data_IF_150865878053
#
_entry.id   IF_150865878053
#
_cell.length_a   1.000
_cell.length_b   1.000
_cell.length_c   1.000
_cell.angle_alpha   90.00
_cell.angle_beta   90.00
_cell.angle_gamma   90.00
#
_symmetry.space_group_name_H-M   'P 1'
#
loop_
_entity.id
_entity.type
_entity.pdbx_description
1 polymer ?
#
# COMPACT_ATOMS: atom_id res chain seq x y z
N UNK A 1 1.10 -1.69 -22.32
CA UNK A 1 2.16 -2.65 -21.88
C UNK A 1 3.27 -2.01 -20.70
N UNK A 2 3.47 -2.21 -19.37
CA UNK A 2 3.85 -1.75 -18.73
C UNK A 2 5.60 -1.20 -19.32
N UNK A 3 6.28 -1.99 -20.37
CA UNK A 3 7.64 -1.85 -20.88
C UNK A 3 7.56 -0.45 -21.80
N UNK A 4 6.24 -0.10 -22.35
CA UNK A 4 6.02 1.41 -23.35
C UNK A 4 5.51 2.25 -22.87
N UNK A 5 5.43 2.32 -20.94
CA UNK A 5 5.30 3.29 -20.03
C UNK A 5 6.29 4.37 -19.83
N UNK A 6 6.23 5.82 -20.08
CA UNK A 6 7.32 6.52 -19.39
C UNK A 6 6.82 7.10 -17.80
N UNK A 7 7.96 7.69 -17.66
CA UNK A 7 8.12 7.94 -15.98
C UNK A 7 6.78 9.25 -15.79
N UNK A 8 6.86 10.13 -17.27
CA UNK A 8 5.74 11.14 -17.39
C UNK A 8 4.83 10.90 -17.26
N UNK A 9 4.36 9.55 -17.94
CA UNK A 9 2.91 8.96 -18.31
C UNK A 9 2.48 8.74 -16.84
N UNK A 10 3.43 8.17 -16.09
CA UNK A 10 2.45 7.86 -14.46
C UNK A 10 2.39 8.89 -13.95
N UNK A 11 3.21 10.26 -13.93
CA UNK A 11 2.99 11.42 -13.17
C UNK A 11 1.86 11.95 -13.53
N UNK A 12 1.68 12.43 -15.00
CA UNK A 12 0.82 12.44 -15.34
C UNK A 12 -0.81 11.88 -14.87
N UNK A 13 -0.91 10.51 -15.03
CA UNK A 13 -1.93 9.61 -14.46
C UNK A 13 -2.18 9.80 -12.87
N UNK A 14 -0.88 9.95 -11.90
CA UNK A 14 -0.84 9.87 -10.67
C UNK A 14 -2.01 11.44 -9.80
N UNK A 15 -1.26 12.62 -11.49
CA UNK A 15 -1.79 13.66 -10.96
C UNK A 15 -3.13 13.76 -11.52
N UNK A 16 -3.83 13.51 -12.53
CA UNK A 16 -5.14 12.39 -13.01
C UNK A 16 -6.16 11.82 -11.79
N UNK A 17 -5.29 11.08 -10.92
CA UNK A 17 -6.30 10.23 -9.90
C UNK A 17 -5.96 11.59 -8.58
N UNK A 18 -5.89 12.92 -8.68
CA UNK A 18 -5.72 13.71 -7.63
C UNK A 18 -4.36 13.74 -6.59
N UNK A 19 -3.45 12.98 -7.21
CA UNK A 19 -2.20 13.56 -6.71
C UNK A 19 -1.70 14.86 -6.74
N UNK A 20 -0.76 15.02 -6.16
CA UNK A 20 0.10 16.14 -5.80
C UNK A 20 1.47 15.82 -6.30
N UNK A 21 1.94 16.70 -7.80
CA UNK A 21 3.78 16.36 -7.56
C UNK A 21 3.57 15.18 -8.21
N UNK A 22 4.88 14.63 -7.26
CA UNK A 22 5.15 13.18 -8.04
C UNK A 22 5.04 12.28 -6.92
N UNK A 23 4.38 11.00 -7.28
CA UNK A 23 4.46 9.87 -6.15
C UNK A 23 6.32 9.45 -5.73
N UNK A 24 5.96 9.26 -4.19
CA UNK A 24 7.49 8.66 -4.00
C UNK A 24 7.60 7.23 -4.40
N UNK A 25 6.45 6.45 -5.07
CA UNK A 25 6.83 4.89 -5.23
C UNK A 25 5.23 5.09 -6.31
N UNK A 26 5.69 4.27 -7.42
CA UNK A 26 4.49 3.66 -8.46
C UNK A 26 4.81 1.91 -8.44
N UNK A 27 3.51 1.40 -8.04
CA UNK A 27 4.07 -0.36 -8.45
C UNK A 27 3.12 -0.35 -9.41
N UNK A 28 3.55 -0.70 -10.25
CA UNK A 28 2.56 -0.92 -11.72
C UNK A 28 3.06 -3.31 -11.61
N UNK A 29 2.03 -3.48 -11.41
CA UNK A 29 1.90 -5.02 -11.70
C UNK A 29 0.84 -5.80 -12.11
N UNK A 30 1.11 -7.12 -12.69
CA UNK A 30 -0.25 -7.55 -13.27
C UNK A 30 -0.14 -9.12 -12.90
N UNK A 31 -1.22 -9.60 -12.35
CA UNK A 31 -1.11 -10.88 -11.98
C UNK A 31 -1.90 -12.06 -12.67
N UNK A 32 -1.62 -13.11 -13.20
CA UNK A 32 -2.02 -14.08 -13.90
C UNK A 32 -1.82 -14.99 -12.95
N UNK A 33 -3.32 -15.99 -13.03
CA UNK A 33 -3.59 -17.25 -12.31
C UNK A 33 -5.12 -17.37 -11.60
N UNK A 34 -4.90 -18.04 -10.48
CA UNK A 34 -6.81 -18.42 -9.82
C UNK A 34 -7.52 -16.76 -9.87
N UNK A 35 -6.43 -15.47 -9.94
CA UNK A 35 -7.57 -14.67 -10.13
C UNK A 35 -6.59 -13.73 -10.83
N UNK A 36 -6.87 -12.76 -11.90
CA UNK A 36 -6.27 -11.99 -13.03
C UNK A 36 -6.46 -11.02 -12.73
N UNK A 37 -5.52 -9.94 -12.43
CA UNK A 37 -5.83 -8.26 -12.43
C UNK A 37 -4.41 -7.10 -12.91
N UNK A 38 -4.69 -6.56 -13.27
CA UNK A 38 -3.31 -5.53 -13.37
C UNK A 38 -3.47 -4.35 -12.28
N UNK A 39 -2.65 -4.00 -11.60
CA UNK A 39 -3.20 -2.77 -10.93
C UNK A 39 -2.04 -1.66 -10.89
N UNK A 40 -2.42 -0.49 -10.77
CA UNK A 40 -1.54 0.81 -10.92
C UNK A 40 -1.37 1.77 -9.52
N UNK A 41 -0.63 1.79 -8.78
CA UNK A 41 -0.94 1.87 -7.43
C UNK A 41 0.53 3.34 -7.44
N UNK A 42 -0.27 4.12 -6.58
CA UNK A 42 1.26 5.00 -6.04
C UNK A 42 1.01 5.53 -4.78
N UNK A 43 2.31 5.21 -3.89
CA UNK A 43 2.45 6.37 -2.33
C UNK A 43 2.54 7.65 -2.92
N UNK A 44 1.97 8.76 -2.05
CA UNK A 44 2.44 10.12 -2.06
C UNK A 44 3.59 10.43 -1.61
N UNK A 45 4.42 11.32 -1.81
CA UNK A 45 5.63 11.82 -1.41
C UNK A 45 5.25 12.27 -0.38
N UNK A 46 3.97 12.98 0.01
CA UNK A 46 3.67 13.41 1.33
C UNK A 46 2.75 13.14 1.84
N UNK A 47 2.09 12.98 3.04
CA UNK A 47 0.59 12.76 3.84
C UNK A 47 -0.02 13.71 3.57
N UNK A 48 -1.54 13.41 2.83
CA UNK A 48 -2.71 13.83 2.82
C UNK A 48 -2.91 14.74 4.19
N UNK A 49 -3.17 15.75 4.16
CA UNK A 49 -3.82 16.34 5.32
C UNK A 49 -4.98 15.73 6.10
N UNK A 50 -6.02 14.95 5.08
CA UNK A 50 -7.19 14.67 5.67
C UNK A 50 -6.58 12.92 5.66
N UNK A 51 -5.49 12.42 6.23
CA UNK A 51 -4.75 10.77 6.14
C UNK A 51 -5.57 10.31 7.37
N UNK A 52 -5.89 11.14 8.41
CA UNK A 52 -6.70 10.35 9.76
C UNK A 52 -8.30 11.19 9.90
N UNK A 53 -8.74 11.55 8.96
CA UNK A 53 -10.10 11.76 8.79
C UNK A 53 -11.11 10.64 8.96
N UNK A 54 -12.02 10.32 9.72
CA UNK A 54 -12.82 9.31 9.92
C UNK A 54 -13.86 9.01 8.73
N UNK A 55 -13.87 9.89 7.79
CA UNK A 55 -14.81 10.46 6.94
C UNK A 55 -14.04 9.80 5.65
N UNK A 56 -12.39 9.93 5.85
CA UNK A 56 -11.53 9.49 4.19
C UNK A 56 -12.15 8.17 3.93
N UNK A 57 -12.31 8.31 2.24
CA UNK A 57 -12.88 7.06 1.56
C UNK A 57 -11.02 6.75 0.93
N UNK A 58 -11.35 5.15 0.44
CA UNK A 58 -10.49 4.94 -0.35
C UNK A 58 -9.89 5.61 -1.26
N UNK A 59 -8.66 5.29 -2.02
CA UNK A 59 -8.16 6.29 -3.07
C UNK A 59 -7.86 5.36 -4.50
N UNK A 60 -8.32 4.13 -4.21
CA UNK A 60 -8.09 3.20 -5.33
C UNK A 60 -9.16 2.82 -5.58
N UNK A 61 -9.52 3.35 -7.23
CA UNK A 61 -10.45 2.83 -7.83
C UNK A 61 -10.50 1.22 -8.69
N UNK A 62 -11.76 1.37 -8.56
CA UNK A 62 -12.15 -0.86 -9.47
C UNK A 62 -12.25 -0.68 -10.31
N UNK A 63 -12.02 -1.38 -11.12
CA UNK A 63 -12.32 -1.32 -12.74
C UNK A 63 -13.00 -2.48 -13.01
N UNK A 64 -13.75 -3.64 -13.93
CA UNK A 64 -13.62 -5.00 -14.61
C UNK A 64 -14.10 -4.38 -16.15
N UNK A 65 -13.00 -5.18 -17.01
CA UNK A 65 -12.92 -5.59 -18.35
C UNK A 65 -12.51 -3.47 -19.01
N UNK A 66 -11.61 -2.79 -17.90
CA UNK A 66 -11.87 -1.35 -18.47
C UNK A 66 -13.29 -0.41 -18.07
N UNK A 67 -13.93 -1.01 -17.45
CA UNK A 67 -15.36 -0.42 -17.07
C UNK A 67 -15.28 0.07 -15.53
N UNK A 68 -15.67 1.29 -15.35
CA UNK A 68 -15.33 1.85 -14.10
C UNK A 68 -16.17 0.90 -13.29
N UNK A 69 -16.43 0.93 -11.98
CA UNK A 69 -17.14 -0.09 -11.21
C UNK A 69 -17.31 0.97 -9.95
N UNK A 70 -16.46 1.17 -8.81
CA UNK A 70 -16.35 2.33 -8.06
C UNK A 70 -15.36 2.66 -7.35
N UNK A 71 -14.80 3.99 -6.78
CA UNK A 71 -14.18 4.54 -5.76
C UNK A 71 -13.81 4.15 -4.30
N UNK A 72 -15.08 3.48 -4.01
CA UNK A 72 -15.60 3.59 -2.81
C UNK A 72 -15.49 1.63 -2.21
N UNK A 73 -14.14 1.40 -3.03
CA UNK A 73 -14.05 -0.31 -1.94
C UNK A 73 -13.19 -0.71 -1.07
N UNK A 74 -13.74 -0.30 0.13
CA UNK A 74 -12.87 -0.62 1.27
C UNK A 74 -12.38 -1.45 1.54
N UNK A 75 -13.06 -2.88 0.59
CA UNK A 75 -12.24 -4.29 0.98
C UNK A 75 -11.43 -4.55 0.14
N UNK A 76 -10.62 -3.81 -0.75
CA UNK A 76 -9.22 -3.44 -1.41
C UNK A 76 -7.87 -3.48 -1.62
N UNK A 77 -8.15 -2.53 -0.52
CA UNK A 77 -7.15 -2.27 0.72
C UNK A 77 -7.26 -2.37 2.24
N UNK A 78 -6.50 -2.58 2.98
CA UNK A 78 -7.09 -1.96 4.70
C UNK A 78 -6.23 -1.05 4.80
N UNK A 79 -7.08 -0.64 6.25
CA UNK A 79 -7.32 0.78 6.61
C UNK A 79 -6.04 1.50 7.08
N UNK A 80 -4.44 0.86 7.11
CA UNK A 80 -3.44 1.26 7.41
C UNK A 80 -2.70 1.66 5.90
N UNK A 81 -3.21 0.99 4.91
CA UNK A 81 -2.64 1.53 3.73
C UNK A 81 -3.68 2.51 2.68
N UNK A 82 -4.28 3.09 3.81
CA UNK A 82 -5.43 4.42 3.22
C UNK A 82 -4.62 5.83 2.95
N UNK A 83 -3.26 5.58 2.44
CA UNK A 83 -2.40 6.61 1.40
C UNK A 83 -2.37 6.27 0.60
N UNK A 84 -2.52 5.33 0.07
CA UNK A 84 -2.45 4.47 -1.31
C UNK A 84 -3.53 5.29 -2.27
N UNK A 85 -2.87 5.73 -3.21
CA UNK A 85 -4.06 5.90 -4.33
C UNK A 85 -3.60 5.19 -6.10
N UNK A 86 -5.06 4.72 -6.83
CA UNK A 86 -4.78 4.18 -8.25
C UNK A 86 -5.57 3.61 -8.07
N UNK A 87 -5.62 2.76 -9.36
CA UNK A 87 -6.50 1.66 -9.87
C UNK A 87 -6.15 0.12 -9.61
N UNK A 88 -7.33 -0.32 -9.83
CA UNK A 88 -7.33 -2.24 -10.17
C UNK A 88 -8.49 -2.15 -11.14
N UNK A 89 -8.04 -3.60 -11.92
CA UNK A 89 -8.78 -3.96 -13.11
C UNK A 89 -9.03 -5.38 -13.41
N UNK A 90 -9.85 -6.29 -12.84
CA UNK A 90 -9.60 -7.49 -13.10
C UNK A 90 -11.14 -7.98 -13.46
N UNK A 91 -10.54 -8.85 -14.65
CA UNK A 91 -12.16 -9.20 -15.36
C UNK A 91 -12.18 -10.50 -14.77
N UNK A 92 -12.33 -10.93 -13.58
CA UNK A 92 -12.44 -11.64 -12.61
C UNK A 92 -13.88 -11.64 -11.74
N UNK A 93 -14.06 -10.10 -11.50
CA UNK A 93 -15.41 -9.63 -11.19
C UNK A 93 -16.34 -9.14 -12.02
N UNK A 94 -17.56 -9.48 -11.35
CA UNK A 94 -18.90 -8.90 -12.55
C UNK A 94 -19.00 -8.22 -12.60
N UNK A 95 -19.40 -7.22 -13.69
CA UNK A 95 -19.79 -6.02 -13.68
C UNK A 95 -21.27 -5.48 -13.23
N UNK A 96 -21.72 -6.45 -12.78
CA UNK A 96 -23.49 -6.33 -12.51
C UNK A 96 -23.39 -6.36 -10.39
N UNK A 97 -22.14 -6.19 -9.88
CA UNK A 97 -21.71 -6.20 -8.61
C UNK A 97 -21.79 -4.95 -7.70
N UNK A 98 -23.51 -5.13 -6.10
CA UNK A 98 -23.72 -4.21 -5.77
C UNK A 98 -22.31 -4.49 -4.37
N UNK A 99 -22.44 -2.94 -3.92
CA UNK A 99 -21.92 -2.67 -2.66
C UNK A 99 -22.11 -3.62 -1.91
N UNK A 100 -22.76 -4.33 -1.72
CA UNK A 100 -22.86 -4.89 -0.60
C UNK A 100 -22.81 -7.40 -1.12
N UNK A 101 -22.70 -7.30 -2.45
CA UNK A 101 -22.21 -8.19 -2.60
C UNK A 101 -20.50 -8.54 -3.35
N UNK A 102 -19.58 -7.04 -2.84
CA UNK A 102 -18.05 -6.81 -3.00
C UNK A 102 -17.79 -7.57 -1.84
N UNK A 103 -18.74 -7.15 -0.27
CA UNK A 103 -17.78 -7.57 1.03
C UNK A 103 -17.79 -9.22 1.05
N UNK A 104 -18.84 -9.90 -0.30
CA UNK A 104 -18.37 -11.04 -0.19
C UNK A 104 -17.87 -11.85 -1.09
N UNK A 105 -17.56 -11.10 -1.87
CA UNK A 105 -16.81 -11.32 -3.58
C UNK A 105 -15.19 -12.28 -2.94
N UNK A 106 -15.19 -13.60 -3.87
CA UNK A 106 -14.12 -13.94 -3.14
C UNK A 106 -12.95 -13.82 -3.88
N UNK A 107 -13.50 -13.05 -5.16
CA UNK A 107 -12.40 -12.99 -6.40
C UNK A 107 -11.58 -11.39 -5.10
N UNK A 108 -12.36 -10.57 -5.14
CA UNK A 108 -11.88 -9.66 -4.51
C UNK A 108 -11.24 -9.58 -3.35
N UNK A 109 -11.25 -10.77 -2.47
CA UNK A 109 -10.40 -11.01 -1.10
C UNK A 109 -9.09 -11.47 -1.47
N UNK A 110 -9.28 -12.19 -2.74
CA UNK A 110 -7.95 -12.93 -3.44
C UNK A 110 -6.96 -11.82 -3.85
N UNK A 111 -8.00 -10.78 -4.57
CA UNK A 111 -7.07 -9.57 -5.48
C UNK A 111 -6.33 -8.61 -4.29
N UNK A 112 -7.71 -8.49 -3.30
CA UNK A 112 -6.74 -7.51 -1.86
C UNK A 112 -5.58 -8.23 -1.43
N UNK A 113 -5.78 -9.84 -0.79
CA UNK A 113 -4.63 -10.13 -0.35
C UNK A 113 -3.32 -10.24 -1.58
N UNK A 114 -3.39 -10.49 -2.55
CA UNK A 114 -2.18 -10.52 -3.49
C UNK A 114 -1.82 -9.04 -3.54
N UNK A 115 -2.69 -7.87 -3.92
CA UNK A 115 -1.94 -6.37 -4.12
C UNK A 115 -1.56 -6.06 -2.11
N UNK A 116 -1.95 -6.28 -1.31
CA UNK A 116 -1.08 -5.85 0.37
C UNK A 116 0.01 -6.73 0.29
N UNK A 117 0.15 -8.44 -0.03
CA UNK A 117 1.58 -8.48 -0.08
C UNK A 117 2.60 -8.02 -1.41
N UNK A 118 2.10 -7.70 -2.20
CA UNK A 118 2.93 -6.67 -3.36
C UNK A 118 3.47 -5.81 -2.71
N UNK A 119 2.13 -4.44 -1.93
CA UNK A 119 3.12 -3.84 -1.39
C UNK A 119 3.84 -4.01 -0.46
N UNK A 120 3.58 -4.69 0.29
CA UNK A 120 4.87 -4.63 1.56
C UNK A 120 5.70 -5.40 0.84
N UNK A 121 5.83 -6.72 -0.05
CA UNK A 121 7.47 -6.76 -0.67
C UNK A 121 7.98 -5.53 -1.07
N UNK A 122 6.98 -4.41 -1.77
CA UNK A 122 8.08 -3.60 -2.64
C UNK A 122 8.45 -2.55 -1.33
N UNK A 123 7.40 -2.13 -0.36
CA UNK A 123 8.14 -1.76 1.04
C UNK A 123 9.46 -1.90 1.26
N UNK A 124 9.26 -3.66 1.64
CA UNK A 124 10.40 -4.42 1.99
C UNK A 124 11.66 -4.00 1.60
N UNK A 125 11.51 -4.04 -0.14
CA UNK A 125 12.75 -3.94 -1.17
C UNK A 125 13.22 -2.21 -0.57
N UNK A 126 12.69 -1.25 -0.75
CA UNK A 126 13.10 -0.28 -0.17
C UNK A 126 13.64 0.07 1.06
N UNK A 127 13.12 -0.40 2.50
CA UNK A 127 13.56 -0.41 3.75
C UNK A 127 15.29 -1.41 3.70
N UNK A 128 14.68 -2.34 2.50
CA UNK A 128 16.46 -3.06 2.34
C UNK A 128 17.57 -2.19 1.49
N UNK A 129 16.71 -1.64 0.76
CA UNK A 129 17.97 -0.82 -0.32
C UNK A 129 18.30 0.43 -0.42
N UNK A 130 16.94 1.14 0.03
CA UNK A 130 16.86 2.99 0.16
C UNK A 130 16.54 2.93 1.43
N UNK A 131 17.26 2.94 2.14
CA UNK A 131 17.15 3.09 3.80
C UNK A 131 16.56 4.78 3.93
N UNK A 132 17.20 5.66 3.58
CA UNK A 132 16.81 6.94 3.52
C UNK A 132 15.88 7.57 2.59
N UNK A 133 14.87 7.28 2.18
CA UNK A 133 13.79 7.29 0.86
C UNK A 133 12.74 6.33 2.35
N UNK A 134 13.06 5.36 2.25
CA UNK A 134 12.18 4.69 3.58
C UNK A 134 11.73 5.86 4.64
N UNK A 135 12.78 5.83 5.08
CA UNK A 135 12.26 6.58 6.07
C UNK A 135 11.70 7.76 6.39
N UNK A 136 12.02 8.38 5.11
CA UNK A 136 10.99 9.50 4.56
C UNK A 136 9.95 9.15 4.42
N UNK A 137 9.37 8.08 3.43
CA UNK A 137 8.05 7.64 3.76
C UNK A 137 7.35 7.38 5.15
N UNK A 138 7.87 6.64 6.18
CA UNK A 138 8.21 5.91 7.20
C UNK A 138 7.51 7.22 8.12
N UNK A 139 8.22 8.41 7.65
CA UNK A 139 7.75 9.84 8.62
C UNK A 139 6.38 10.59 8.33
N UNK A 140 5.92 10.28 7.14
CA UNK A 140 4.81 10.83 6.60
C UNK A 140 3.62 9.95 6.93
N UNK A 141 3.61 8.29 6.81
CA UNK A 141 2.91 7.45 6.43
C UNK A 141 2.91 6.53 7.72
N UNK A 142 4.19 6.48 9.11
CA UNK A 142 4.31 5.44 9.58
C UNK A 142 3.31 5.12 10.98
N UNK A 143 2.86 6.28 11.07
CA UNK A 143 1.58 6.37 11.98
C UNK A 143 0.66 5.63 11.62
N UNK A 144 -0.13 5.75 10.26
CA UNK A 144 -0.76 4.85 9.55
C UNK A 144 -0.72 3.78 9.43
N UNK A 145 0.55 3.31 8.78
CA UNK A 145 1.44 2.08 8.46
C UNK A 145 1.48 1.24 9.96
N UNK A 146 1.79 1.48 11.16
CA UNK A 146 1.95 1.21 12.55
C UNK A 146 0.37 0.25 12.68
N UNK A 147 -1.17 1.01 12.28
CA UNK A 147 -2.24 0.31 12.79
C UNK A 147 -1.75 -1.29 12.42
N UNK A 148 -1.71 -1.53 10.89
CA UNK A 148 -2.01 -2.52 10.40
C UNK A 148 -0.65 -3.82 11.63
N UNK A 149 -0.20 -3.31 12.50
CA UNK A 149 0.17 -4.38 13.47
C UNK A 149 -0.97 -4.88 14.68
N UNK A 150 -1.83 -3.83 14.68
CA UNK A 150 -3.36 -4.28 15.54
C UNK A 150 -4.07 -5.15 14.69
N UNK A 151 -4.49 -4.44 13.11
CA UNK A 151 -5.44 -4.91 11.85
C UNK A 151 -5.32 -6.26 11.58
N UNK A 152 -3.95 -6.42 10.90
CA UNK A 152 -3.60 -7.58 10.40
C UNK A 152 -2.62 -8.48 10.89
N UNK A 153 -3.06 -9.30 11.60
CA UNK A 153 -2.42 -10.44 12.50
C UNK A 153 -2.04 -11.67 11.43
N UNK A 154 -2.34 -11.51 10.39
CA UNK A 154 -1.59 -12.61 9.15
C UNK A 154 -0.29 -12.26 9.00
N UNK A 155 -0.34 -10.58 8.96
CA UNK A 155 1.16 -10.07 8.13
C UNK A 155 2.10 -9.19 9.06
N UNK A 156 1.14 -9.51 10.63
CA UNK A 156 2.11 -8.97 12.15
C UNK A 156 3.50 -8.78 11.60
N UNK A 157 4.23 -10.12 11.56
CA UNK A 157 5.68 -10.19 11.69
C UNK A 157 5.92 -9.74 10.33
N UNK A 158 5.61 -10.13 9.23
CA UNK A 158 6.10 -8.63 7.90
C UNK A 158 5.77 -7.40 8.17
N UNK A 159 4.83 -6.97 8.84
CA UNK A 159 4.91 -5.32 9.16
C UNK A 159 5.84 -4.93 10.41
N UNK A 160 6.49 -5.63 11.27
CA UNK A 160 7.06 -5.57 12.03
C UNK A 160 8.36 -5.68 12.07
N UNK A 161 8.50 -6.49 10.73
CA UNK A 161 9.95 -6.25 9.89
C UNK A 161 10.44 -5.15 9.65
N UNK A 162 9.74 -4.27 9.27
CA UNK A 162 9.87 -2.97 8.08
C UNK A 162 9.31 -1.94 9.00
N UNK A 163 9.10 -1.83 10.08
CA UNK A 163 8.44 -0.62 11.08
C UNK A 163 9.50 -0.25 12.11
N UNK A 164 9.51 1.03 11.50
CA UNK A 164 11.16 2.02 12.25
C UNK A 164 10.38 2.98 13.84
N UNK A 165 11.37 2.40 14.45
CA UNK A 165 10.95 3.29 16.22
C UNK A 165 12.45 4.58 16.07
N UNK A 166 12.00 5.45 16.43
CA UNK A 166 12.80 7.03 17.54
C UNK A 166 13.32 6.01 18.81
N UNK A 167 14.59 5.82 18.60
CA UNK A 167 15.37 5.13 19.92
C UNK A 167 16.06 6.17 20.63
N UNK A 168 16.58 6.31 21.89
CA UNK A 168 17.40 7.06 22.46
C UNK A 168 19.01 6.90 22.32
N UNK A 169 18.77 6.01 21.58
CA UNK A 169 20.74 5.61 21.02
C UNK A 169 21.10 6.08 20.10
N UNK A 170 19.88 6.75 19.34
CA UNK A 170 20.59 7.86 17.93
C UNK A 170 19.19 8.59 17.54
N UNK A 171 19.79 9.50 16.79
CA UNK A 171 18.56 10.57 16.01
C UNK A 171 17.65 9.81 15.37
N UNK A 172 18.56 8.25 14.41
CA UNK A 172 18.01 7.96 13.43
C UNK A 172 16.85 7.03 13.77
N UNK A 173 16.26 6.73 12.94
CA UNK A 173 15.31 5.57 12.87
C UNK A 173 16.08 3.93 13.27
N UNK A 174 15.57 3.28 13.68
CA UNK A 174 15.97 1.93 14.13
C UNK A 174 14.83 1.07 13.84
N UNK A 175 14.57 -0.33 13.50
CA UNK A 175 13.76 -1.29 13.37
C UNK A 175 14.34 -2.58 14.78
N UNK A 176 12.76 -3.00 15.16
CA UNK A 176 13.24 -3.92 15.60
C UNK A 176 14.31 -5.18 16.10
N UNK A 177 14.66 -5.61 14.36
CA UNK A 177 15.96 -6.73 14.00
C UNK A 177 17.28 -5.58 14.70
N UNK A 178 17.22 -4.42 14.19
CA UNK A 178 18.47 -3.14 14.38
C UNK A 178 18.64 -3.25 16.04
N UNK A 179 17.56 -3.09 16.53
CA UNK A 179 17.36 -3.32 18.14
C UNK A 179 17.75 -4.43 18.88
N UNK A 180 17.16 -5.44 18.45
CA UNK A 180 18.05 -6.46 19.20
C UNK A 180 19.22 -7.31 18.63
N UNK A 181 19.69 -6.66 17.58
CA UNK A 181 20.75 -7.27 16.94
C UNK A 181 22.22 -6.55 18.15
N UNK A 182 21.73 -4.94 19.20
CA UNK A 182 22.65 -4.48 20.19
C UNK A 182 21.94 -4.82 21.17
N UNK A 183 20.92 -5.46 21.45
CA UNK A 183 20.61 -6.06 22.97
C UNK A 183 21.66 -6.69 23.65
N UNK A 184 22.20 -6.44 24.64
CA UNK A 184 22.94 -6.87 25.91
C UNK A 184 22.27 -8.50 26.27
N UNK A 185 23.12 -9.62 26.37
CA UNK A 185 23.10 -10.99 26.86
C UNK A 185 22.12 -10.87 28.17
N UNK A 186 21.75 -9.69 28.73
CA UNK A 186 21.03 -10.17 29.77
C UNK A 186 19.89 -9.12 29.83
N UNK A 187 19.33 -8.64 28.82
CA UNK A 187 18.23 -8.09 27.96
C UNK A 187 17.41 -9.02 27.64
N UNK A 188 16.12 -9.12 28.59
CA UNK A 188 15.11 -10.24 28.46
C UNK A 188 13.69 -9.24 27.70
#
# INVERSE_FOLDING_TARGET
NKKDIKSDQYEEFYNHLGGIGKPWKTIHNTTEGIVSFTSLLFIPEMKPFDLFNPDRKTSVKLYTNRVFITDECEDLLPSYLRFIKGVVDSEDIDLNVSREMMQSNAALKKISKALVNKILSELKKDFDKNREGYEKFFEEFGAAFKEGIYEDFDRKKSLLDITLFKSSNSENYTSLNEYISRMKDEQT
#
